data_IF_408261141466
#
_entry.id   IF_408261141466
#
_cell.length_a   1.000
_cell.length_b   1.000
_cell.length_c   1.000
_cell.angle_alpha   90.00
_cell.angle_beta   90.00
_cell.angle_gamma   90.00
#
_symmetry.space_group_name_H-M   'P 1'
#
loop_
_entity.id
_entity.type
_entity.pdbx_description
1 polymer ?
#
# COMPACT_ATOMS: atom_id res chain seq x y z
N UNK A 1 8.64 8.78 -9.14
CA UNK A 1 9.87 9.55 -8.52
C UNK A 1 10.36 8.93 -7.03
N UNK A 2 11.94 9.95 -6.54
CA UNK A 2 12.60 10.33 -5.92
C UNK A 2 12.60 11.54 -5.53
N UNK A 3 12.73 12.05 -4.24
CA UNK A 3 13.33 13.59 -4.02
C UNK A 3 14.60 13.17 -3.99
N UNK A 4 15.09 14.70 -4.49
CA UNK A 4 16.51 15.04 -4.95
C UNK A 4 16.91 15.10 -2.94
N UNK A 5 17.87 14.74 -2.51
CA UNK A 5 17.99 14.83 -1.02
C UNK A 5 18.28 16.57 -0.80
N UNK A 6 17.57 17.01 0.41
CA UNK A 6 17.32 18.26 0.74
C UNK A 6 16.29 19.24 0.23
N UNK A 7 15.54 18.75 -0.54
CA UNK A 7 14.89 19.69 -1.31
C UNK A 7 13.80 18.75 -1.47
N UNK A 8 12.50 19.44 -2.52
CA UNK A 8 11.00 18.64 -2.70
C UNK A 8 11.31 18.81 -4.32
N UNK A 9 12.45 18.64 -5.09
CA UNK A 9 12.40 18.18 -6.03
C UNK A 9 12.36 16.31 -6.59
N UNK A 10 11.06 16.36 -7.40
CA UNK A 10 11.22 15.35 -7.87
C UNK A 10 12.48 14.83 -8.71
N UNK A 11 12.63 13.83 -8.55
CA UNK A 11 13.75 13.14 -10.13
C UNK A 11 12.87 11.80 -10.51
N UNK A 12 12.15 11.80 -11.90
CA UNK A 12 11.54 11.29 -12.27
C UNK A 12 12.26 9.68 -12.40
N UNK A 13 11.99 8.39 -11.60
CA UNK A 13 11.89 7.47 -11.89
C UNK A 13 11.16 6.27 -12.76
N UNK A 14 11.19 5.89 -13.82
CA UNK A 14 10.55 4.56 -14.49
C UNK A 14 10.81 3.49 -14.24
N UNK A 15 12.08 2.80 -13.49
CA UNK A 15 12.63 1.65 -13.12
C UNK A 15 13.31 1.72 -12.03
N UNK A 16 13.05 0.87 -10.94
CA UNK A 16 13.80 0.93 -10.04
C UNK A 16 14.05 -0.87 -9.44
N UNK A 17 15.73 -0.80 -9.51
CA UNK A 17 15.78 -2.05 -8.93
C UNK A 17 15.58 -2.84 -7.73
N UNK A 18 14.64 -2.38 -6.78
CA UNK A 18 14.31 -2.71 -5.33
C UNK A 18 12.93 -2.78 -5.06
N UNK A 19 12.33 -1.91 -6.20
CA UNK A 19 10.82 -2.16 -6.20
C UNK A 19 10.32 -3.09 -7.39
N UNK A 20 9.14 -3.33 -6.72
CA UNK A 20 8.46 -4.33 -7.50
C UNK A 20 8.06 -3.47 -8.94
N UNK A 21 8.55 -4.37 -9.84
CA UNK A 21 8.29 -4.60 -11.39
C UNK A 21 6.65 -3.68 -11.77
N UNK A 22 5.36 -4.39 -11.25
CA UNK A 22 4.44 -4.44 -10.98
C UNK A 22 3.94 -2.99 -10.88
N UNK A 23 4.56 -2.61 -9.88
CA UNK A 23 4.33 -1.27 -8.90
C UNK A 23 5.07 -0.40 -9.73
N UNK A 24 5.90 -0.55 -10.66
CA UNK A 24 6.89 0.86 -11.21
C UNK A 24 6.09 0.80 -12.84
N UNK A 25 5.27 -0.77 -13.07
CA UNK A 25 4.92 0.10 -14.70
C UNK A 25 3.04 0.31 -14.34
N UNK A 26 2.65 0.35 -13.60
CA UNK A 26 1.46 1.28 -12.88
C UNK A 26 1.62 2.81 -12.70
N UNK A 27 2.98 3.06 -11.86
CA UNK A 27 3.16 4.38 -11.52
C UNK A 27 3.64 5.25 -13.06
N UNK A 28 4.10 4.12 -14.13
CA UNK A 28 4.64 5.39 -15.06
C UNK A 28 3.59 5.04 -16.18
N UNK A 29 2.54 4.18 -15.87
CA UNK A 29 1.28 4.42 -16.50
C UNK A 29 0.16 5.29 -16.14
N UNK A 30 -0.16 5.53 -14.73
CA UNK A 30 -0.77 6.86 -14.39
C UNK A 30 0.15 7.93 -14.24
N UNK A 31 1.42 8.30 -14.57
CA UNK A 31 2.06 8.86 -14.86
C UNK A 31 1.75 9.64 -16.34
N UNK A 32 1.66 8.76 -17.56
CA UNK A 32 0.86 9.03 -18.67
C UNK A 32 -0.29 9.35 -18.87
N UNK A 33 -1.06 8.76 -17.73
CA UNK A 33 -2.97 9.07 -17.83
C UNK A 33 -3.08 10.44 -17.27
N UNK A 34 -2.35 11.20 -16.00
CA UNK A 34 -2.29 11.99 -15.54
C UNK A 34 -2.99 13.28 -16.77
N UNK A 35 -1.51 13.29 -17.67
CA UNK A 35 -1.81 14.21 -19.13
C UNK A 35 -2.99 14.22 -19.76
N UNK A 36 -3.32 12.61 -20.20
CA UNK A 36 -4.44 12.15 -21.17
C UNK A 36 -5.61 12.99 -20.41
N UNK A 37 -5.92 12.88 -19.05
CA UNK A 37 -6.98 13.18 -17.88
C UNK A 37 -6.99 14.82 -17.72
N UNK A 38 -5.51 15.39 -18.13
CA UNK A 38 -5.46 16.88 -17.73
C UNK A 38 -5.43 16.86 -16.24
N UNK A 39 -4.93 15.78 -15.38
CA UNK A 39 -5.05 15.95 -13.78
C UNK A 39 -3.10 16.67 -13.58
N UNK A 40 -3.66 17.40 -12.62
CA UNK A 40 -2.16 17.91 -12.23
C UNK A 40 -1.56 17.58 -11.60
N UNK A 41 -0.42 17.12 -11.13
CA UNK A 41 0.14 16.90 -9.82
C UNK A 41 0.54 17.84 -8.97
N UNK A 42 0.49 17.77 -7.51
CA UNK A 42 0.31 18.37 -6.92
C UNK A 42 1.93 18.82 -6.59
N UNK A 43 1.81 20.62 -6.00
CA UNK A 43 3.63 21.11 -6.38
C UNK A 43 2.61 21.61 -4.91
N UNK A 44 4.01 21.13 -3.96
CA UNK A 44 4.06 21.32 -2.37
C UNK A 44 4.78 22.94 -2.16
N UNK A 45 5.31 23.43 -3.62
CA UNK A 45 5.70 25.06 -3.31
C UNK A 45 4.87 26.03 -3.18
N UNK A 46 4.30 25.77 -4.24
CA UNK A 46 3.14 26.90 -4.44
C UNK A 46 1.22 26.37 -4.14
N UNK A 47 1.27 24.26 -3.48
CA UNK A 47 0.15 24.21 -2.48
C UNK A 47 -1.15 24.28 -4.09
N UNK A 48 -0.96 23.98 -5.05
CA UNK A 48 -1.64 23.76 -6.46
C UNK A 48 -1.32 22.58 -6.91
N UNK A 49 -2.65 22.17 -7.59
CA UNK A 49 -2.28 20.93 -7.90
C UNK A 49 -3.55 19.62 -7.19
N UNK A 50 -3.99 18.33 -8.06
CA UNK A 50 -4.75 17.49 -7.24
C UNK A 50 -3.87 16.32 -6.98
N UNK A 51 -3.36 15.91 -7.67
CA UNK A 51 -2.71 14.22 -7.14
C UNK A 51 -1.15 14.88 -6.73
N UNK A 52 -1.54 14.04 -5.50
CA UNK A 52 -0.29 14.00 -4.12
C UNK A 52 0.81 13.25 -4.39
N UNK A 53 0.13 11.77 -3.82
CA UNK A 53 0.99 10.52 -4.02
C UNK A 53 0.25 9.64 -4.83
N UNK A 54 0.82 8.68 -5.02
CA UNK A 54 0.29 7.44 -5.63
C UNK A 54 1.19 6.30 -3.91
N UNK A 55 -0.01 5.48 -3.96
CA UNK A 55 1.01 4.46 -3.45
C UNK A 55 0.19 3.17 -4.00
N UNK A 56 1.21 2.24 -4.31
CA UNK A 56 0.78 0.88 -4.74
C UNK A 56 1.35 -0.29 -3.52
N UNK A 57 0.33 -1.03 -3.54
CA UNK A 57 0.23 -2.31 -3.09
C UNK A 57 0.03 -3.77 -3.30
N UNK A 58 0.72 -4.83 -3.57
CA UNK A 58 0.86 -5.87 -4.06
C UNK A 58 0.58 -6.93 -3.05
N UNK A 59 -0.17 -7.77 -2.95
CA UNK A 59 -0.26 -8.91 -2.38
C UNK A 59 0.84 -10.15 -2.90
N UNK A 60 1.68 -10.35 -2.76
CA UNK A 60 2.86 -11.38 -3.15
C UNK A 60 2.33 -12.82 -3.95
N UNK A 61 1.74 -13.67 -2.81
CA UNK A 61 1.03 -14.44 -2.79
C UNK A 61 0.11 -14.66 -3.31
N UNK A 62 -0.50 -13.87 -3.52
CA UNK A 62 -2.48 -13.58 -4.34
C UNK A 62 -2.06 -12.96 -5.41
N UNK A 63 -1.03 -11.83 -5.79
CA UNK A 63 -1.03 -11.30 -7.07
C UNK A 63 -2.10 -10.19 -7.48
N UNK A 64 -2.78 -9.83 -5.97
CA UNK A 64 -3.67 -8.52 -6.18
C UNK A 64 -2.38 -8.04 -5.64
N UNK A 65 -3.50 -6.12 -6.66
CA UNK A 65 -2.75 -4.86 -6.36
C UNK A 65 -3.91 -4.23 -6.31
N UNK A 66 -4.11 -3.07 -5.10
CA UNK A 66 -4.48 -1.74 -4.85
C UNK A 66 -3.86 -0.78 -5.05
N UNK A 67 -4.22 -0.12 -5.45
CA UNK A 67 -3.52 1.74 -6.02
C UNK A 67 -4.62 2.48 -5.17
N UNK A 68 -3.99 3.49 -4.53
CA UNK A 68 -4.40 4.52 -3.68
C UNK A 68 -3.84 6.10 -4.84
N UNK A 69 -5.20 6.45 -5.14
CA UNK A 69 -4.73 8.26 -5.42
C UNK A 69 -4.68 8.59 -4.36
N UNK A 70 -4.06 9.61 -3.54
CA UNK A 70 -4.00 10.51 -2.33
C UNK A 70 -3.96 11.83 -3.47
N UNK A 71 -5.35 12.44 -3.35
CA UNK A 71 -5.72 13.46 -3.86
C UNK A 71 -5.46 14.85 -2.82
N UNK A 72 -5.15 15.88 -3.13
CA UNK A 72 -5.45 17.53 -2.30
C UNK A 72 -6.76 17.56 -2.16
N UNK A 73 -7.81 17.51 -3.28
CA UNK A 73 -9.48 17.97 -2.36
C UNK A 73 -10.05 16.04 -2.80
N UNK A 74 -11.65 16.73 -2.10
CA UNK A 74 -12.52 15.23 -2.97
C UNK A 74 -12.85 14.83 -4.10
N UNK A 75 -12.68 15.87 -5.43
CA UNK A 75 -13.13 16.00 -6.17
C UNK A 75 -11.97 15.90 -7.37
N UNK A 76 -11.87 14.15 -7.66
CA UNK A 76 -11.18 13.95 -8.71
C UNK A 76 -11.84 13.69 -10.39
N UNK A 77 -11.41 14.84 -11.09
CA UNK A 77 -12.27 14.83 -12.03
C UNK A 77 -12.06 13.26 -12.96
N UNK A 78 -13.40 13.07 -13.94
CA UNK A 78 -13.38 11.96 -14.77
C UNK A 78 -12.80 10.48 -14.43
N UNK A 79 -12.75 10.44 -12.92
CA UNK A 79 -12.20 9.35 -12.02
C UNK A 79 -12.73 8.15 -12.71
N UNK A 80 -13.85 7.71 -13.32
CA UNK A 80 -14.46 6.56 -13.32
C UNK A 80 -13.89 5.87 -15.15
N UNK A 81 -13.77 7.36 -16.09
CA UNK A 81 -12.70 6.67 -16.97
C UNK A 81 -11.25 6.83 -16.77
N UNK A 82 -10.99 7.03 -15.64
CA UNK A 82 -8.91 7.27 -15.34
C UNK A 82 -9.17 5.36 -14.73
N UNK A 83 -9.60 5.49 -13.90
CA UNK A 83 -9.86 4.16 -13.53
C UNK A 83 -10.12 3.24 -14.26
N UNK A 84 -10.98 3.25 -15.70
CA UNK A 84 -11.03 1.99 -16.28
C UNK A 84 -9.78 2.36 -17.54
N UNK A 85 -9.49 3.26 -18.08
CA UNK A 85 -8.15 3.32 -18.55
C UNK A 85 -7.08 2.75 -17.86
N UNK A 86 -6.55 2.83 -16.65
CA UNK A 86 -5.85 2.26 -15.74
C UNK A 86 -5.91 1.03 -15.83
N UNK A 87 -7.00 0.37 -15.62
CA UNK A 87 -7.24 -1.30 -15.72
C UNK A 87 -7.19 -1.49 -16.72
N UNK A 88 -7.47 -1.20 -18.23
CA UNK A 88 -7.50 -1.38 -19.29
C UNK A 88 -5.73 -2.29 -19.61
N UNK A 89 -4.96 -1.23 -18.90
CA UNK A 89 -3.55 -1.46 -19.45
C UNK A 89 -3.01 -2.49 -18.08
N UNK A 90 -3.56 -2.70 -16.81
CA UNK A 90 -3.29 -3.18 -15.64
C UNK A 90 -4.36 -3.89 -15.38
N UNK A 91 -4.71 -5.04 -16.00
CA UNK A 91 -6.14 -5.50 -15.14
C UNK A 91 -5.71 -6.81 -14.18
N UNK A 92 -4.55 -6.84 -13.54
CA UNK A 92 -4.10 -7.02 -12.50
C UNK A 92 -4.79 -6.17 -11.40
N UNK A 93 -4.91 -5.13 -11.22
CA UNK A 93 -5.52 -3.93 -10.20
C UNK A 93 -6.85 -4.86 -9.78
N UNK A 94 -6.89 -4.91 -8.32
CA UNK A 94 -7.82 -5.37 -8.03
C UNK A 94 -9.12 -4.38 -6.97
N UNK A 95 -7.94 -3.31 -6.73
CA UNK A 95 -8.82 -2.28 -6.18
C UNK A 95 -8.54 -1.01 -6.45
N UNK A 96 -8.96 0.00 -6.31
CA UNK A 96 -8.49 1.25 -6.66
C UNK A 96 -9.60 2.40 -5.36
N UNK A 97 -8.51 3.06 -4.83
CA UNK A 97 -8.88 3.88 -3.82
C UNK A 97 -8.54 5.16 -4.02
N UNK A 98 -9.61 6.29 -3.76
CA UNK A 98 -9.11 7.88 -3.56
C UNK A 98 -9.30 7.93 -1.68
N UNK A 99 -7.39 8.51 -1.63
CA UNK A 99 -7.47 9.06 0.15
C UNK A 99 -7.48 10.63 -0.67
N UNK A 100 -8.08 11.09 0.30
CA UNK A 100 -8.22 13.11 0.53
C UNK A 100 -7.20 13.18 1.41
N UNK A 101 -5.90 13.94 1.02
CA UNK A 101 -5.17 14.50 2.09
C UNK A 101 -5.24 16.01 1.32
N UNK A 102 -5.54 17.03 2.13
CA UNK A 102 -5.35 18.56 1.78
C UNK A 102 -5.03 19.36 2.55
N UNK A 103 -4.07 19.11 3.49
CA UNK A 103 -3.68 19.30 4.67
C UNK A 103 -1.60 19.85 4.31
N UNK A 104 -1.47 20.26 4.78
CA UNK A 104 0.21 20.41 4.83
C UNK A 104 0.97 20.09 5.96
N UNK A 105 1.45 18.58 5.59
CA UNK A 105 1.47 17.52 6.20
C UNK A 105 2.93 16.93 5.91
N UNK A 106 3.44 16.06 6.30
CA UNK A 106 4.31 14.85 5.61
C UNK A 106 3.83 13.81 5.89
N UNK A 107 2.72 13.57 6.64
CA UNK A 107 2.25 12.08 6.29
C UNK A 107 1.33 11.85 4.57
N UNK A 108 1.27 11.09 4.06
CA UNK A 108 1.10 10.52 3.30
C UNK A 108 -0.79 10.70 2.77
N UNK A 109 -1.05 9.33 3.60
CA UNK A 109 -2.95 9.45 3.67
C UNK A 109 -3.15 10.54 4.52
N UNK A 110 -4.21 10.66 4.05
CA UNK A 110 -5.27 11.61 5.31
C UNK A 110 -6.39 10.35 5.55
N UNK A 111 -7.37 11.53 6.28
CA UNK A 111 -8.66 10.53 6.48
C UNK A 111 -9.26 9.92 6.07
N UNK A 112 -9.98 10.54 4.79
CA UNK A 112 -11.37 10.23 4.82
C UNK A 112 -10.41 9.42 3.11
N UNK A 113 -11.32 8.02 2.69
CA UNK A 113 -11.09 7.35 1.69
C UNK A 113 -12.15 7.43 0.85
N UNK A 114 -12.40 7.15 -0.18
CA UNK A 114 -13.32 6.81 -0.73
C UNK A 114 -13.10 5.09 -1.98
N UNK A 115 -13.47 4.49 -2.37
CA UNK A 115 -13.42 3.53 -2.91
C UNK A 115 -13.70 3.89 -4.33
N UNK A 116 -13.15 3.42 -5.37
CA UNK A 116 -13.30 4.42 -6.76
C UNK A 116 -13.04 2.74 -7.53
N UNK A 117 -13.01 1.68 -7.42
CA UNK A 117 -13.39 0.06 -7.70
C UNK A 117 -13.00 -0.93 -7.08
N UNK A 118 -13.49 -1.93 -7.12
CA UNK A 118 -13.10 -3.44 -6.41
C UNK A 118 -13.79 -2.38 -4.49
N UNK A 119 -13.17 -3.93 -4.23
CA UNK A 119 -13.34 -4.13 -2.87
C UNK A 119 -13.40 -3.26 -1.63
N UNK A 120 -11.58 -2.47 -2.33
CA UNK A 120 -11.80 -0.98 -1.26
C UNK A 120 -9.92 -1.80 -0.03
N UNK A 121 -9.62 -3.50 -0.46
CA UNK A 121 -8.96 -4.34 0.31
C UNK A 121 -8.24 -5.20 -1.01
N UNK A 122 -7.12 -5.23 -0.46
CA UNK A 122 -6.15 -7.01 -1.33
C UNK A 122 -6.17 -7.64 -0.06
N UNK A 123 -6.06 -9.16 -0.43
CA UNK A 123 -5.54 -10.17 0.18
C UNK A 123 -4.17 -10.54 -0.11
N UNK A 124 -3.86 -11.17 1.36
CA UNK A 124 -2.38 -11.60 0.95
C UNK A 124 -2.28 -13.30 2.28
N UNK A 125 -1.17 -14.12 1.51
CA UNK A 125 -1.46 -14.93 2.29
C UNK A 125 0.32 -15.03 2.95
N UNK A 126 0.56 -15.20 4.13
CA UNK A 126 1.62 -14.63 5.26
C UNK A 126 1.90 -16.15 5.95
N UNK A 127 2.88 -16.67 5.99
CA UNK A 127 3.14 -18.32 6.85
C UNK A 127 1.53 -18.72 7.15
N UNK A 128 0.92 -19.13 5.44
CA UNK A 128 -0.21 -19.54 5.82
C UNK A 128 -1.36 -19.39 6.36
N UNK A 129 -0.92 -17.41 6.64
CA UNK A 129 -2.24 -16.93 6.95
C UNK A 129 -2.73 -16.23 6.26
N UNK A 130 -4.20 -15.89 6.18
CA UNK A 130 -4.47 -15.36 4.86
C UNK A 130 -4.86 -13.87 5.51
N UNK A 131 -4.53 -12.48 5.04
CA UNK A 131 -4.27 -11.07 5.88
C UNK A 131 -5.00 -10.66 4.52
N UNK A 132 -6.07 -9.39 5.37
CA UNK A 132 -6.88 -8.25 4.56
C UNK A 132 -6.28 -7.48 4.81
N UNK A 133 -5.61 -6.29 3.81
CA UNK A 133 -4.86 -5.75 4.02
C UNK A 133 -5.35 -4.34 3.49
N UNK A 134 -5.91 -2.73 3.99
CA UNK A 134 -6.21 -1.52 3.73
C UNK A 134 -5.08 -0.87 3.28
N UNK A 135 -5.68 0.20 2.80
CA UNK A 135 -4.87 1.31 2.33
C UNK A 135 -4.01 1.70 3.20
N UNK A 136 -4.40 1.92 4.77
CA UNK A 136 -3.65 2.20 5.88
C UNK A 136 -3.07 1.36 6.37
N UNK A 137 -3.23 -0.07 5.81
CA UNK A 137 -2.50 -1.31 7.07
C UNK A 137 -1.30 -1.46 6.96
N UNK A 138 0.05 -1.03 7.47
CA UNK A 138 1.04 -1.73 7.67
C UNK A 138 1.20 -3.09 7.35
N UNK A 139 1.93 -3.78 5.96
CA UNK A 139 2.09 -5.17 5.94
C UNK A 139 3.27 -5.03 5.55
N UNK A 140 4.01 -5.99 5.88
CA UNK A 140 5.16 -6.20 5.48
C UNK A 140 5.91 -6.18 3.59
N UNK A 141 7.03 -5.71 3.23
CA UNK A 141 7.32 -5.85 1.50
C UNK A 141 7.84 -6.54 1.12
N UNK A 142 8.69 -7.61 1.88
CA UNK A 142 9.33 -8.46 1.60
C UNK A 142 8.49 -9.77 2.17
N UNK A 143 7.86 -10.56 1.73
CA UNK A 143 7.25 -11.43 2.72
C UNK A 143 8.29 -12.64 2.78
N UNK A 144 8.75 -12.74 1.81
CA UNK A 144 10.16 -14.02 1.79
C UNK A 144 10.70 -13.74 3.38
N UNK A 145 11.54 -12.63 3.23
CA UNK A 145 12.07 -12.20 4.35
C UNK A 145 11.33 -12.23 5.30
N UNK A 146 10.17 -12.12 5.93
CA UNK A 146 9.04 -12.16 6.56
C UNK A 146 8.91 -13.21 7.13
N UNK A 147 8.59 -14.43 6.53
CA UNK A 147 8.42 -15.50 6.94
C UNK A 147 9.80 -16.37 7.95
N UNK A 148 11.07 -16.02 7.12
CA UNK A 148 11.83 -16.34 7.90
C UNK A 148 12.33 -15.46 8.90
N UNK A 149 12.32 -14.86 8.99
CA UNK A 149 12.27 -13.51 10.59
C UNK A 149 11.08 -14.30 11.12
N UNK A 150 9.94 -14.76 11.23
CA UNK A 150 8.64 -14.77 11.91
C UNK A 150 8.61 -15.91 12.35
N UNK A 151 9.11 -16.74 11.15
CA UNK A 151 9.74 -18.60 11.29
C UNK A 151 10.97 -18.49 12.61
N UNK A 152 11.65 -17.63 12.72
CA UNK A 152 12.73 -17.58 13.93
C UNK A 152 12.53 -17.02 14.84
N UNK A 153 11.48 -16.11 14.77
CA UNK A 153 11.25 -16.19 16.40
C UNK A 153 9.99 -16.81 16.77
N UNK A 154 9.75 -17.20 16.33
CA UNK A 154 8.41 -18.54 16.87
C UNK A 154 9.63 -19.26 17.13
N UNK A 155 10.93 -20.16 16.43
CA UNK A 155 11.86 -20.95 16.83
C UNK A 155 12.03 -20.47 18.52
N UNK A 156 12.74 -19.44 18.52
CA UNK A 156 13.64 -18.71 19.50
C UNK A 156 11.97 -18.89 21.12
N UNK A 157 10.90 -18.04 20.28
CA UNK A 157 10.28 -18.39 21.83
C UNK A 157 9.64 -19.41 22.11
N UNK A 158 10.42 -20.50 21.71
CA UNK A 158 9.98 -22.05 21.96
C UNK A 158 8.86 -21.97 23.27
N UNK A 159 7.90 -21.77 22.33
CA UNK A 159 6.26 -22.00 22.63
C UNK A 159 6.09 -23.33 22.79
N UNK A 160 5.39 -24.07 23.85
CA UNK A 160 5.06 -25.12 23.83
C UNK A 160 3.20 -25.80 24.01
N UNK A 161 2.64 -24.62 23.49
CA UNK A 161 1.46 -24.39 23.61
C UNK A 161 0.68 -23.82 24.95
N UNK A 162 1.24 -23.90 25.77
CA UNK A 162 0.82 -23.34 27.43
C UNK A 162 0.75 -22.05 27.24
N UNK A 163 1.53 -21.12 26.78
CA UNK A 163 1.87 -19.59 26.88
C UNK A 163 0.67 -18.58 26.50
N UNK A 164 0.72 -17.47 27.04
CA UNK A 164 -0.03 -16.19 26.76
C UNK A 164 0.79 -15.54 26.44
N UNK A 165 1.03 -15.58 25.12
CA UNK A 165 1.66 -14.34 24.45
C UNK A 165 0.89 -12.65 24.06
N UNK A 166 2.15 -11.84 24.17
CA UNK A 166 1.66 -10.25 23.89
C UNK A 166 2.54 -9.76 22.90
N UNK A 167 1.23 -9.46 21.97
CA UNK A 167 1.87 -8.35 20.89
C UNK A 167 1.14 -7.53 21.06
N UNK A 168 2.70 -6.19 21.12
CA UNK A 168 2.18 -5.19 21.87
C UNK A 168 2.01 -4.34 21.15
N UNK A 169 2.33 -4.15 19.73
CA UNK A 169 2.20 -3.33 18.87
C UNK A 169 1.43 -3.89 17.57
N UNK A 170 0.79 -4.64 17.93
CA UNK A 170 0.49 -5.80 16.73
C UNK A 170 -0.32 -4.77 15.61
N UNK A 171 -0.34 -3.72 15.14
CA UNK A 171 -1.29 -3.41 14.21
C UNK A 171 -2.50 -4.32 13.31
N UNK A 172 -1.36 -4.67 11.73
CA UNK A 172 -3.41 -6.35 11.60
C UNK A 172 -2.75 -7.22 12.25
N UNK A 173 -2.02 -7.76 12.92
CA UNK A 173 -1.87 -9.16 14.07
C UNK A 173 -0.92 -10.08 13.36
N UNK A 174 0.10 -9.63 12.20
CA UNK A 174 0.25 -10.27 11.32
C UNK A 174 1.33 -11.57 12.42
N UNK A 175 2.60 -10.88 13.19
CA UNK A 175 2.82 -12.27 13.58
C UNK A 175 2.52 -12.48 15.11
N UNK A 176 1.29 -11.88 15.77
CA UNK A 176 0.52 -12.45 16.92
C UNK A 176 -0.36 -13.60 16.23
N UNK A 177 -1.06 -13.27 14.70
CA UNK A 177 -1.94 -14.63 14.57
C UNK A 177 -0.61 -16.15 14.00
N UNK A 178 0.13 -15.68 13.77
CA UNK A 178 1.21 -16.84 13.34
C UNK A 178 1.70 -17.68 14.81
N UNK A 179 1.67 -16.41 15.61
CA UNK A 179 1.99 -17.18 17.04
C UNK A 179 0.70 -17.77 17.71
N UNK A 180 -0.15 -17.58 17.15
CA UNK A 180 -1.23 -18.30 18.17
C UNK A 180 -1.45 -19.73 17.32
N UNK A 181 -1.07 -20.17 16.59
CA UNK A 181 -0.65 -21.50 16.30
C UNK A 181 0.18 -22.29 17.20
N UNK A 182 0.91 -21.54 17.85
CA UNK A 182 1.89 -22.61 19.09
C UNK A 182 1.43 -21.98 20.20
N UNK A 183 0.87 -20.90 20.74
CA UNK A 183 0.59 -20.63 21.76
C UNK A 183 -0.92 -20.91 22.89
N UNK A 184 -1.53 -21.11 23.51
CA UNK A 184 -2.49 -21.24 23.98
C UNK A 184 -3.26 -19.68 23.74
N UNK A 185 -2.86 -18.60 24.19
CA UNK A 185 -3.37 -17.51 24.29
C UNK A 185 -2.33 -16.35 23.25
N UNK A 186 -2.83 -15.69 22.68
CA UNK A 186 -1.99 -14.64 21.90
C UNK A 186 -3.37 -13.12 22.35
N UNK A 187 -2.89 -12.03 22.46
CA UNK A 187 -3.00 -10.51 22.88
C UNK A 187 -2.29 -9.95 22.00
N UNK A 188 -3.40 -9.37 21.07
CA UNK A 188 -2.78 -8.01 20.80
C UNK A 188 -3.61 -6.46 20.65
#
# INVERSE_FOLDING_TARGET
GVYQSSTHRIVPVSHCMIEDETADAIIVTIRSLLKSFRIRPYDEYTGTGLLRHVLVKRGFSSGQVMVVLVTATPILPTKNRFVEALRKIHPEITTVIQNVNGKFTSLVLGEQEKVLFGPGYIEDTLCGCVFRISAKSFYQINPVQTEKLYGRAIELAALTGNETVIDAYCGIGTIGLIAARHAKKVIG
#
